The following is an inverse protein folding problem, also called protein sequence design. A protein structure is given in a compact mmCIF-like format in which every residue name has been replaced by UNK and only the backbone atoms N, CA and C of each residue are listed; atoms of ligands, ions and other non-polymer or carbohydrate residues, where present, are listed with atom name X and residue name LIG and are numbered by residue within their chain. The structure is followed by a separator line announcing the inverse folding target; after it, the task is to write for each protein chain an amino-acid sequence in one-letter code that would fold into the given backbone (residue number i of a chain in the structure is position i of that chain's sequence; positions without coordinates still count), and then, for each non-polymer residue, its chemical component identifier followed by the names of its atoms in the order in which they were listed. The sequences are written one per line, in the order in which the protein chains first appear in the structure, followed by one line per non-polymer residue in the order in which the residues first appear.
data_IF_346986199474
#
_entry.id   IF_346986199474
#
_cell.length_a   1.000
_cell.length_b   1.000
_cell.length_c   1.000
_cell.angle_alpha   90.00
_cell.angle_beta   90.00
_cell.angle_gamma   90.00
#
_symmetry.space_group_name_H-M   'P 1'
#
loop_
_entity.id
_entity.type
_entity.pdbx_description
1 polymer ?
#
# COMPACT_ATOMS: atom_id res chain seq x y z
N UNK A 1 -6.19 21.98 -2.95
CA UNK A 1 -5.40 20.69 -2.96
C UNK A 1 -6.88 19.38 -3.37
N UNK A 2 -6.17 18.71 -4.41
CA UNK A 2 -7.02 17.81 -5.04
C UNK A 2 -7.76 16.85 -3.99
N UNK A 3 -6.74 16.63 -3.11
CA UNK A 3 -7.21 15.48 -1.88
C UNK A 3 -8.25 16.29 -0.95
N UNK A 4 -8.38 17.49 -1.29
CA UNK A 4 -9.53 17.45 -0.35
C UNK A 4 -10.82 17.31 -0.43
N UNK A 5 -11.37 17.14 -2.06
CA UNK A 5 -12.20 17.33 -2.63
C UNK A 5 -12.43 15.56 -2.95
N UNK A 6 -11.70 14.81 -3.20
CA UNK A 6 -11.98 13.25 -3.22
C UNK A 6 -11.56 12.49 -2.04
N UNK A 7 -11.94 12.73 -0.68
CA UNK A 7 -11.14 12.22 -0.11
C UNK A 7 -11.07 10.61 0.32
N UNK A 8 -12.17 9.92 0.24
CA UNK A 8 -12.99 8.57 0.10
C UNK A 8 -11.65 7.65 -1.22
N UNK A 9 -11.91 8.70 -2.44
CA UNK A 9 -10.91 8.13 -3.15
C UNK A 9 -9.46 7.83 -3.40
N UNK A 10 -8.80 9.21 -2.92
CA UNK A 10 -7.55 9.43 -2.60
C UNK A 10 -7.04 8.70 -1.26
N UNK A 11 -7.81 8.10 -0.39
CA UNK A 11 -7.69 7.12 0.98
C UNK A 11 -7.36 6.05 0.09
N UNK A 12 -8.43 5.46 -0.82
CA UNK A 12 -7.78 4.40 -1.29
C UNK A 12 -6.45 4.07 -1.96
N UNK A 13 -6.10 5.62 -3.04
CA UNK A 13 -5.60 5.33 -4.03
C UNK A 13 -4.00 5.07 -3.22
N UNK A 14 -4.04 6.16 -2.29
CA UNK A 14 -2.72 6.18 -1.32
C UNK A 14 -2.39 4.65 -0.80
N UNK A 15 -3.00 4.35 -0.38
CA UNK A 15 -3.15 2.92 0.13
C UNK A 15 -2.56 1.69 -0.50
N UNK A 16 -3.36 1.66 -1.96
CA UNK A 16 -2.50 1.12 -2.97
C UNK A 16 -1.33 1.33 -3.51
N UNK A 17 -0.99 2.75 -3.83
CA UNK A 17 0.19 2.89 -4.05
C UNK A 17 1.47 2.96 -2.85
N UNK A 18 0.53 2.92 -1.78
CA UNK A 18 1.77 2.70 -0.70
C UNK A 18 1.99 0.72 -0.40
N UNK A 19 1.14 0.10 -1.40
CA UNK A 19 0.96 -0.96 -0.79
C UNK A 19 2.22 -1.70 -1.95
N UNK A 20 2.03 -0.74 -3.03
CA UNK A 20 3.03 -1.41 -4.47
C UNK A 20 4.24 -0.79 -4.06
N UNK A 21 4.33 0.12 -3.59
CA UNK A 21 5.87 0.80 -2.90
C UNK A 21 6.25 -0.22 -2.30
N UNK A 22 5.40 -0.61 -0.83
CA UNK A 22 6.51 -1.67 0.03
C UNK A 22 6.83 -2.97 -0.69
N UNK A 23 5.76 -3.05 -1.54
CA UNK A 23 5.73 -4.54 -2.58
C UNK A 23 7.29 -4.25 -3.22
N UNK A 24 7.50 -3.02 -4.00
CA UNK A 24 8.42 -3.15 -4.67
C UNK A 24 9.94 -3.07 -3.58
N UNK A 25 10.38 -1.71 -2.83
CA UNK A 25 10.87 -2.01 -1.61
C UNK A 25 11.14 -3.29 -1.34
N UNK A 26 9.99 -4.40 -0.93
CA UNK A 26 10.78 -5.64 -0.37
C UNK A 26 11.65 -6.28 -1.01
N UNK A 27 10.82 -6.32 -2.24
CA UNK A 27 12.06 -6.97 -3.19
C UNK A 27 13.42 -6.26 -3.17
N UNK A 28 13.88 -5.51 -2.33
CA UNK A 28 15.56 -4.95 -2.80
C UNK A 28 15.92 -5.06 -1.13
N UNK A 29 15.12 -5.59 -0.47
CA UNK A 29 15.39 -5.41 1.00
C UNK A 29 15.59 -7.41 0.95
N UNK A 30 16.26 -7.77 2.34
CA UNK A 30 16.94 -8.47 2.37
C UNK A 30 16.42 -9.15 4.05
N UNK A 31 16.91 -10.66 4.01
CA UNK A 31 16.75 -11.02 5.87
C UNK A 31 14.86 -11.15 5.71
N UNK A 32 14.60 -11.03 6.64
CA UNK A 32 12.91 -10.70 7.45
C UNK A 32 12.70 -9.51 7.13
N UNK A 33 12.64 -8.99 6.14
CA UNK A 33 12.12 -7.25 6.41
C UNK A 33 11.67 -7.70 4.60
N UNK A 34 12.02 -8.43 4.03
CA UNK A 34 11.54 -8.92 2.73
C UNK A 34 10.22 -9.39 2.59
N UNK A 35 9.90 -10.51 3.27
CA UNK A 35 8.42 -10.85 3.40
C UNK A 35 7.53 -9.86 4.34
N UNK A 36 8.37 -9.61 5.34
CA UNK A 36 7.39 -8.61 6.14
C UNK A 36 6.68 -7.25 5.75
N UNK A 37 7.66 -6.99 4.35
CA UNK A 37 7.53 -5.43 3.77
C UNK A 37 6.15 -5.95 2.42
N UNK A 38 6.54 -6.95 2.10
CA UNK A 38 5.57 -7.38 0.82
C UNK A 38 4.48 -7.92 1.45
N UNK A 39 4.03 -8.26 2.83
CA UNK A 39 3.32 -8.81 3.49
C UNK A 39 2.11 -7.35 3.69
N UNK A 40 2.85 -7.02 3.89
CA UNK A 40 2.26 -5.70 4.24
C UNK A 40 1.67 -5.05 3.46
N UNK A 41 2.59 -4.66 2.33
CA UNK A 41 2.12 -3.81 1.16
C UNK A 41 0.74 -4.53 0.45
N UNK A 42 0.25 -6.13 0.69
CA UNK A 42 -0.27 -6.68 0.06
C UNK A 42 -1.99 -6.58 1.00
N UNK A 43 -1.10 -6.89 2.03
CA UNK A 43 -2.69 -6.15 2.97
C UNK A 43 -2.88 -4.59 2.95
N UNK A 44 -2.42 -3.84 2.50
CA UNK A 44 -2.47 -2.85 2.34
C UNK A 44 -3.81 -2.42 1.27
N UNK A 45 -3.14 -3.30 -0.19
CA UNK A 45 -3.81 -3.81 -1.61
C UNK A 45 -5.29 -3.96 -1.32
N UNK A 46 -4.78 -4.97 -0.11
CA UNK A 46 -6.47 -6.47 -0.29
C UNK A 46 -7.36 -5.18 0.41
N UNK A 47 -6.88 -4.48 1.88
CA UNK A 47 -7.66 -3.66 2.64
C UNK A 47 -8.11 -2.63 1.78
N UNK A 48 -7.57 -2.08 1.18
CA UNK A 48 -8.21 -0.77 -0.19
C UNK A 48 -9.38 -1.12 -0.86
N UNK A 49 -9.42 -2.87 -1.57
CA UNK A 49 -9.88 -3.09 -2.55
C UNK A 49 -11.45 -4.07 -1.80
N UNK A 50 -11.34 -3.88 -0.34
CA UNK A 50 -12.38 -4.66 0.37
C UNK A 50 -12.76 -3.41 1.21
N UNK A 51 -12.66 -2.45 0.83
CA UNK A 51 -13.47 -0.94 1.11
C UNK A 51 -13.30 -0.57 2.69
N UNK A 52 -11.83 -1.42 3.23
CA UNK A 52 -11.72 -0.43 4.60
C UNK A 52 -11.27 1.14 4.44
#
# INVERSE_FOLDING_TARGET
MILAKNLGKTEKAVRIILGIALIVIGFFLHGLWKPLSIVIGILLIAAAFAGY
#
